data_IF_014078290566
#
_entry.id   IF_014078290566
#
_cell.length_a   1.000
_cell.length_b   1.000
_cell.length_c   1.000
_cell.angle_alpha   90.00
_cell.angle_beta   90.00
_cell.angle_gamma   90.00
#
_symmetry.space_group_name_H-M   'P 1'
#
loop_
_entity.id
_entity.type
_entity.pdbx_description
1 polymer ?
#
# COMPACT_ATOMS: atom_id res chain seq x y z
N UNK A 1 14.31 25.45 9.16
CA UNK A 1 14.40 23.77 8.87
C UNK A 1 14.00 24.10 7.45
N UNK A 2 14.35 22.96 6.80
CA UNK A 2 13.64 22.88 4.97
C UNK A 2 12.28 22.40 5.15
N UNK A 3 11.33 22.26 4.40
CA UNK A 3 9.97 21.54 4.04
C UNK A 3 10.60 20.62 3.43
N UNK A 4 9.62 19.55 3.46
CA UNK A 4 9.56 18.34 3.51
C UNK A 4 10.02 18.07 2.13
N UNK A 5 9.60 18.34 1.19
CA UNK A 5 9.68 18.61 -0.44
C UNK A 5 11.24 19.05 -0.34
N UNK A 6 11.46 20.09 -0.17
CA UNK A 6 13.11 20.64 -0.05
C UNK A 6 13.59 19.79 0.37
N UNK A 7 14.05 19.54 1.64
CA UNK A 7 14.28 17.93 2.12
C UNK A 7 14.98 17.11 1.27
N UNK A 8 13.47 16.35 0.45
CA UNK A 8 14.18 15.22 -0.28
C UNK A 8 14.52 15.75 -1.31
N UNK A 9 14.13 16.74 -2.04
CA UNK A 9 15.08 17.58 -3.39
C UNK A 9 16.32 17.81 -2.81
N UNK A 10 16.82 18.22 -1.94
CA UNK A 10 17.87 18.56 -1.59
C UNK A 10 18.94 16.97 -1.55
N UNK A 11 18.32 16.18 -1.04
CA UNK A 11 18.90 15.22 -0.81
C UNK A 11 19.17 13.89 -2.22
N UNK A 12 18.13 14.51 -3.27
CA UNK A 12 18.07 13.56 -4.08
C UNK A 12 18.98 14.11 -5.47
N UNK A 13 19.52 15.71 -5.24
CA UNK A 13 20.73 16.37 -5.55
C UNK A 13 21.89 15.78 -4.92
N UNK A 14 22.06 15.30 -3.98
CA UNK A 14 23.58 15.08 -3.49
C UNK A 14 23.81 16.09 -2.78
N UNK A 15 22.85 16.37 -2.16
CA UNK A 15 23.18 17.63 -1.47
C UNK A 15 23.03 17.40 -0.07
N UNK A 16 23.77 17.93 1.14
CA UNK A 16 23.61 18.08 2.29
C UNK A 16 21.86 18.68 3.20
N UNK A 17 20.86 18.00 3.13
CA UNK A 17 19.83 18.42 3.99
C UNK A 17 19.98 19.17 5.28
N UNK A 18 19.33 20.21 5.69
CA UNK A 18 18.40 19.69 7.83
C UNK A 18 18.94 18.69 8.28
N UNK A 19 18.36 17.03 7.89
CA UNK A 19 18.86 15.92 7.91
C UNK A 19 18.16 14.83 7.19
N UNK A 20 18.14 13.44 7.52
CA UNK A 20 18.00 12.35 6.47
C UNK A 20 16.27 12.35 6.07
N UNK A 21 15.86 12.67 5.06
CA UNK A 21 14.50 12.55 4.98
C UNK A 21 13.81 11.06 5.15
N UNK A 22 12.88 11.21 5.89
CA UNK A 22 11.91 10.04 6.23
C UNK A 22 10.86 10.00 5.51
N UNK A 23 10.92 8.62 5.39
CA UNK A 23 9.58 8.01 4.36
C UNK A 23 9.27 6.39 5.22
N UNK A 24 7.66 7.10 4.59
CA UNK A 24 6.89 5.62 5.95
C UNK A 24 5.33 5.31 4.69
N UNK A 25 5.07 4.42 5.00
CA UNK A 25 4.23 3.99 4.25
C UNK A 25 4.05 3.62 2.46
N UNK A 26 5.02 3.15 2.34
CA UNK A 26 5.20 2.52 0.91
C UNK A 26 4.80 1.22 1.36
N UNK A 27 5.12 0.60 -0.01
CA UNK A 27 4.84 -1.16 -0.21
C UNK A 27 5.46 -1.88 1.04
N UNK A 28 6.89 -1.26 1.18
CA UNK A 28 7.87 -2.62 1.81
C UNK A 28 7.68 -2.00 3.30
N UNK A 29 7.66 -0.53 3.61
CA UNK A 29 7.83 -0.09 4.89
C UNK A 29 6.52 0.35 5.27
N UNK A 30 5.30 -0.15 5.41
CA UNK A 30 3.73 0.04 5.51
C UNK A 30 3.80 -0.15 6.96
N UNK A 31 2.56 0.43 7.19
CA UNK A 31 2.43 0.04 8.66
C UNK A 31 1.40 -0.93 8.59
N UNK A 32 1.31 -1.89 9.70
CA UNK A 32 0.24 -3.04 9.29
C UNK A 32 -0.91 -2.31 9.98
N UNK A 33 -2.07 -2.49 9.95
CA UNK A 33 -3.36 -2.58 10.49
C UNK A 33 -3.59 -1.93 12.19
N UNK A 34 -2.49 -3.37 12.57
CA UNK A 34 -2.32 -3.69 14.21
C UNK A 34 -1.64 -2.74 14.91
N UNK A 35 -0.62 -2.36 13.85
CA UNK A 35 0.45 -1.10 14.66
C UNK A 35 -0.10 0.57 14.31
N UNK A 36 -1.09 0.25 13.19
CA UNK A 36 -1.62 1.61 12.93
C UNK A 36 -2.62 2.15 14.44
N UNK A 37 -3.15 1.12 14.37
CA UNK A 37 -4.80 1.19 15.45
C UNK A 37 -3.91 0.96 16.39
N UNK A 38 -2.61 0.48 17.45
CA UNK A 38 -1.98 0.29 18.12
C UNK A 38 -1.50 2.04 18.44
N UNK A 39 -1.27 2.64 17.39
CA UNK A 39 -0.69 4.09 17.47
C UNK A 39 -1.55 4.89 17.67
N UNK A 40 -2.85 5.00 16.91
CA UNK A 40 -4.35 5.84 17.27
C UNK A 40 -5.14 5.60 18.91
N UNK A 41 -4.53 4.69 19.64
CA UNK A 41 -4.69 4.44 20.83
C UNK A 41 -3.49 5.44 21.68
N UNK A 42 -2.63 4.95 21.74
CA UNK A 42 -1.42 5.91 22.42
C UNK A 42 -2.09 6.90 22.03
N UNK A 43 -2.52 7.71 21.35
CA UNK A 43 -2.73 9.19 20.33
C UNK A 43 -4.06 9.91 20.61
N UNK A 44 -5.02 8.92 21.08
CA UNK A 44 -6.67 9.26 20.94
C UNK A 44 -6.81 9.05 19.82
N UNK A 45 -7.20 8.95 19.19
CA UNK A 45 -7.70 8.83 17.71
C UNK A 45 -8.10 8.55 17.18
N UNK A 46 -9.33 8.68 16.38
CA UNK A 46 -10.57 7.73 16.11
C UNK A 46 -9.61 7.43 14.57
N UNK A 47 -10.36 6.52 13.81
CA UNK A 47 -9.40 6.30 12.62
C UNK A 47 -10.10 6.81 11.34
N UNK A 48 -9.14 7.43 10.49
CA UNK A 48 -9.71 7.04 9.00
C UNK A 48 -10.28 6.11 8.46
N UNK A 49 -10.89 6.49 7.40
CA UNK A 49 -11.51 5.19 6.75
C UNK A 49 -10.24 4.13 5.52
N UNK A 50 -10.49 3.20 5.54
CA UNK A 50 -9.79 2.15 5.00
C UNK A 50 -9.30 2.84 3.68
N UNK A 51 -8.23 3.57 2.63
CA UNK A 51 -7.97 3.21 1.28
C UNK A 51 -8.11 1.92 1.17
N UNK A 52 -7.86 0.64 1.43
CA UNK A 52 -8.46 -0.43 0.75
C UNK A 52 -9.09 -1.02 1.54
N UNK A 53 -10.77 -0.65 0.79
CA UNK A 53 -11.83 -0.77 1.34
C UNK A 53 -12.15 -1.90 1.70
N UNK A 54 -11.83 -3.06 0.72
CA UNK A 54 -11.85 -4.70 0.73
C UNK A 54 -11.13 -5.32 2.25
N UNK A 55 -10.37 -4.49 2.84
CA UNK A 55 -9.13 -4.98 3.69
C UNK A 55 -8.46 -6.72 3.49
N UNK A 56 -8.51 -6.56 2.24
CA UNK A 56 -7.47 -8.12 1.49
C UNK A 56 -5.85 -7.80 1.68
N UNK A 57 -5.41 -6.59 2.33
CA UNK A 57 -4.07 -6.53 2.49
C UNK A 57 -3.92 -6.62 4.06
N UNK A 58 -2.33 -6.45 4.67
CA UNK A 58 -2.22 -5.75 6.11
C UNK A 58 -2.12 -4.50 6.46
N UNK A 59 -1.76 -4.08 5.17
CA UNK A 59 -1.95 -2.42 5.12
C UNK A 59 -3.16 -1.79 4.37
N UNK A 60 -4.41 -1.72 5.16
CA UNK A 60 -4.96 -0.93 4.07
C UNK A 60 -5.92 0.17 4.70
N UNK A 61 -4.93 0.86 6.00
CA UNK A 61 -5.15 2.52 6.40
C UNK A 61 -4.07 3.26 6.02
N UNK A 62 -4.18 4.69 5.49
CA UNK A 62 -3.15 5.39 5.17
C UNK A 62 -3.95 6.64 5.93
N UNK A 63 -2.83 7.85 6.87
CA UNK A 63 -3.43 8.34 7.91
C UNK A 63 -2.20 9.43 7.73
N UNK A 64 -2.46 10.77 7.19
CA UNK A 64 -1.69 11.80 6.92
C UNK A 64 -1.46 12.53 8.43
N UNK A 65 -2.38 12.13 8.98
CA UNK A 65 -1.87 13.13 9.97
C UNK A 65 -0.95 12.65 11.31
N UNK A 66 -0.93 10.87 11.25
CA UNK A 66 0.34 10.41 11.61
C UNK A 66 1.82 10.62 10.69
N UNK A 67 1.77 11.11 9.65
CA UNK A 67 2.53 11.17 9.08
C UNK A 67 3.44 12.51 9.26
N UNK A 68 2.46 13.81 9.45
CA UNK A 68 2.42 14.97 9.94
C UNK A 68 3.20 15.08 11.49
N UNK A 69 2.20 13.86 12.27
CA UNK A 69 3.03 13.97 13.60
C UNK A 69 4.18 13.41 13.69
N UNK A 70 5.19 12.48 12.90
CA UNK A 70 5.93 11.52 12.69
C UNK A 70 6.85 12.62 11.74
N UNK A 71 6.73 13.52 11.24
CA UNK A 71 7.43 14.49 10.64
C UNK A 71 8.11 13.69 9.35
N UNK A 72 7.09 13.04 8.13
CA UNK A 72 7.52 12.13 7.48
C UNK A 72 7.47 13.10 6.08
N UNK A 73 8.61 12.57 5.00
CA UNK A 73 8.76 13.37 4.21
C UNK A 73 8.28 13.08 2.94
N UNK A 74 7.49 12.25 2.80
CA UNK A 74 7.24 11.77 1.44
C UNK A 74 5.81 11.03 1.78
N UNK A 75 4.75 11.21 0.96
CA UNK A 75 3.62 10.60 0.94
C UNK A 75 2.92 9.38 0.01
N UNK A 76 2.42 8.11 0.26
CA UNK A 76 2.09 7.21 -0.76
C UNK A 76 0.56 8.02 -1.51
N UNK A 77 0.92 7.76 -3.10
CA UNK A 77 -0.28 8.53 -3.81
C UNK A 77 -0.74 6.85 -4.48
N UNK A 78 -1.91 6.30 -4.56
CA UNK A 78 -2.51 5.46 -5.31
C UNK A 78 -3.17 6.35 -6.27
N UNK A 79 -2.25 5.78 -7.68
CA UNK A 79 -3.25 6.16 -8.99
C UNK A 79 -4.18 5.85 -9.64
N UNK A 80 -5.29 5.26 -8.70
CA UNK A 80 -6.63 4.06 -8.93
C UNK A 80 -6.10 2.47 -8.86
N UNK A 81 -4.66 1.92 -8.63
CA UNK A 81 -4.34 0.89 -8.63
C UNK A 81 -4.90 0.15 -8.12
N UNK A 82 -5.67 0.30 -6.51
CA UNK A 82 -5.63 -0.34 -5.57
C UNK A 82 -7.35 -0.62 -5.92
N UNK A 83 -7.79 0.60 -6.40
CA UNK A 83 -9.15 0.22 -7.03
C UNK A 83 -9.84 -0.80 -7.44
N UNK A 84 -8.84 -1.58 -8.72
CA UNK A 84 -8.45 -2.19 -10.10
C UNK A 84 -7.75 -3.44 -8.85
N UNK A 85 -6.42 -3.34 -8.68
CA UNK A 85 -5.90 -4.79 -8.30
C UNK A 85 -6.22 -5.53 -6.75
N UNK A 86 -6.67 -4.76 -5.59
CA UNK A 86 -7.07 -5.11 -4.50
C UNK A 86 -8.70 -5.68 -4.59
N UNK A 87 -9.79 -5.78 -5.48
CA UNK A 87 -11.06 -5.99 -5.63
C UNK A 87 -11.24 -7.33 -5.23
N UNK A 88 -12.23 -7.97 -4.55
CA UNK A 88 -12.15 -9.11 -3.94
C UNK A 88 -13.01 -9.66 -4.73
N UNK A 89 -13.05 -10.86 -5.63
CA UNK A 89 -13.88 -11.72 -6.35
C UNK A 89 -14.53 -12.46 -5.75
N UNK A 90 -15.90 -13.35 -6.16
CA UNK A 90 -16.79 -13.93 -5.69
C UNK A 90 -15.97 -15.03 -4.80
N UNK A 91 -14.89 -14.86 -5.71
CA UNK A 91 -14.13 -16.31 -5.10
C UNK A 91 -13.13 -16.30 -3.81
N UNK A 92 -13.19 -14.88 -3.61
CA UNK A 92 -12.27 -14.18 -2.11
C UNK A 92 -10.60 -14.47 -2.86
N UNK A 93 -10.66 -14.36 -4.69
CA UNK A 93 -9.45 -13.91 -4.81
C UNK A 93 -9.48 -12.08 -5.35
N UNK A 94 -7.83 -11.68 -5.04
CA UNK A 94 -7.78 -10.62 -5.72
C UNK A 94 -8.03 -10.46 -7.21
N UNK A 95 -6.97 -9.20 -7.76
CA UNK A 95 -7.67 -9.02 -9.08
C UNK A 95 -6.60 -9.52 -9.96
N UNK A 96 -5.62 -10.58 -9.78
CA UNK A 96 -4.39 -11.35 -9.94
C UNK A 96 -5.01 -12.69 -10.05
N UNK A 97 -5.80 -13.24 -9.03
CA UNK A 97 -6.42 -13.97 -8.77
C UNK A 97 -5.89 -14.98 -7.53
N UNK A 98 -4.88 -14.23 -7.01
CA UNK A 98 -4.28 -14.60 -5.43
C UNK A 98 -5.60 -14.36 -4.42
N UNK A 99 -4.92 -15.92 -3.50
CA UNK A 99 -6.16 -16.12 -2.60
C UNK A 99 -5.19 -15.42 -1.12
N UNK A 100 -5.63 -15.00 -0.21
CA UNK A 100 -4.26 -14.74 0.99
C UNK A 100 -5.12 -15.66 2.34
N UNK A 101 -4.62 -15.66 2.78
CA UNK A 101 -5.10 -16.75 4.59
C UNK A 101 -3.70 -15.90 5.21
N UNK A 102 -4.34 -15.51 6.81
CA UNK A 102 -3.73 -15.29 7.95
C UNK A 102 -3.18 -16.34 8.63
N UNK A 103 -2.24 -15.95 9.26
CA UNK A 103 -1.57 -16.68 10.36
C UNK A 103 -0.69 -15.84 11.02
N UNK A 104 -1.35 -15.82 12.30
CA UNK A 104 -0.75 -14.91 13.21
C UNK A 104 -0.18 -13.39 12.99
N UNK A 105 0.41 -12.89 12.98
CA UNK A 105 0.96 -11.99 12.22
C UNK A 105 1.22 -11.68 10.75
N UNK A 106 0.98 -12.87 9.94
CA UNK A 106 1.50 -12.96 8.76
C UNK A 106 -0.19 -12.74 7.97
N UNK A 107 0.00 -12.09 7.06
CA UNK A 107 -0.87 -12.37 5.80
C UNK A 107 -0.25 -12.57 4.56
N UNK A 108 -0.73 -13.95 4.26
CA UNK A 108 0.14 -14.31 2.70
C UNK A 108 -0.31 -14.98 1.14
N UNK A 109 -0.02 -15.36 0.13
CA UNK A 109 -1.13 -15.84 -0.73
C UNK A 109 -0.81 -17.31 0.22
N UNK A 110 -2.17 -18.18 -0.26
CA UNK A 110 -2.32 -19.28 0.23
C UNK A 110 -2.73 -19.90 -0.81
N UNK A 111 -3.00 -19.22 -2.31
CA UNK A 111 -3.35 -19.90 -3.44
C UNK A 111 -2.97 -19.09 -4.65
N UNK A 112 -2.41 -19.76 -5.60
CA UNK A 112 -1.70 -19.30 -6.66
C UNK A 112 -1.94 -19.63 -8.17
N UNK A 113 -3.18 -18.90 -8.75
CA UNK A 113 -3.60 -19.26 -9.89
C UNK A 113 -2.41 -19.55 -11.25
N UNK A 114 -1.25 -19.12 -11.70
CA UNK A 114 0.04 -19.61 -12.27
C UNK A 114 0.89 -20.85 -11.70
N UNK A 115 0.63 -21.53 -10.45
CA UNK A 115 1.40 -22.61 -9.82
C UNK A 115 2.08 -23.32 -10.51
N UNK A 116 1.28 -23.93 -11.42
CA UNK A 116 2.37 -24.96 -12.83
C UNK A 116 2.13 -24.53 -14.17
N UNK A 117 1.82 -23.41 -14.28
CA UNK A 117 1.18 -23.03 -15.40
C UNK A 117 2.71 -22.82 -16.42
N UNK A 118 2.65 -23.25 -17.62
CA UNK A 118 3.17 -22.96 -19.18
C UNK A 118 3.58 -21.60 -19.40
N UNK A 119 4.16 -20.94 -20.01
CA UNK A 119 4.37 -19.96 -21.13
C UNK A 119 3.45 -19.11 -21.60
N UNK A 120 2.33 -20.01 -22.66
CA UNK A 120 1.22 -19.78 -23.03
C UNK A 120 0.33 -19.31 -22.22
N UNK A 121 -0.16 -20.21 -20.95
CA UNK A 121 -1.29 -19.93 -19.90
C UNK A 121 -1.02 -18.86 -19.37
N UNK A 122 0.58 -18.41 -18.85
CA UNK A 122 0.91 -17.14 -18.41
C UNK A 122 0.19 -15.99 -19.28
N UNK A 123 0.83 -16.53 -20.37
CA UNK A 123 0.16 -14.72 -21.53
C UNK A 123 -0.85 -14.68 -21.56
N UNK A 124 -1.92 -15.52 -21.71
CA UNK A 124 -3.42 -15.60 -21.57
C UNK A 124 -3.78 -15.27 -21.03
N UNK A 125 -2.94 -15.72 -19.58
CA UNK A 125 -3.80 -15.39 -18.26
C UNK A 125 -4.57 -13.50 -18.18
N UNK A 126 -5.61 -13.49 -17.24
CA UNK A 126 -6.34 -12.07 -17.64
C UNK A 126 -6.09 -11.37 -16.41
N UNK A 127 -4.67 -10.26 -16.72
CA UNK A 127 -4.30 -9.48 -15.69
C UNK A 127 -5.35 -8.66 -16.10
N UNK A 128 -4.81 -7.81 -14.64
CA UNK A 128 -5.61 -6.53 -14.82
C UNK A 128 -4.56 -5.47 -15.87
N UNK A 129 -5.28 -4.59 -16.56
CA UNK A 129 -4.53 -3.69 -17.50
C UNK A 129 -4.39 -2.42 -16.87
N UNK A 130 -3.28 -1.80 -17.62
CA UNK A 130 -2.65 -0.34 -17.47
C UNK A 130 -4.24 0.63 -17.17
N UNK A 131 -5.02 0.46 -18.75
CA UNK A 131 -5.67 1.08 -18.71
C UNK A 131 -7.12 1.22 -17.93
N UNK A 132 -7.29 0.10 -17.28
CA UNK A 132 -8.30 -0.01 -16.45
C UNK A 132 -7.74 0.64 -14.71
N UNK A 133 -7.13 0.55 -14.62
CA UNK A 133 -5.87 1.34 -13.48
C UNK A 133 -6.05 2.86 -14.11
N UNK A 134 -5.44 2.92 -15.28
CA UNK A 134 -5.52 5.04 -15.35
C UNK A 134 -7.30 5.27 -15.26
N UNK A 135 -8.23 4.59 -15.59
CA UNK A 135 -9.79 5.07 -15.84
C UNK A 135 -10.25 4.60 -14.31
N UNK A 136 -9.58 4.01 -13.59
CA UNK A 136 -10.31 4.05 -12.21
C UNK A 136 -9.79 5.09 -11.41
N UNK A 137 -10.75 5.80 -11.27
CA UNK A 137 -10.72 7.20 -10.02
C UNK A 137 -10.10 6.49 -8.30
N UNK A 138 -9.25 7.22 -8.17
CA UNK A 138 -8.64 7.11 -6.70
C UNK A 138 -9.79 7.31 -5.42
#
# INVERSE_FOLDING_TARGET
>A
MLTPRTRVLTALNHQEPDRVPLALWGSWYGVTDKLYFAALAELGWEPVPPFRPELLHSVNYYDDRLLAHLGVDVRHVDPGSIGVTSRVGTDGADAYGLRYSTSGLYRAASYHPLAEAGVDEIMAFPLPRAEEVIAAEP
#
